data_IF_137994609939
#
_entry.id   IF_137994609939
#
_cell.length_a   1.000
_cell.length_b   1.000
_cell.length_c   1.000
_cell.angle_alpha   90.00
_cell.angle_beta   90.00
_cell.angle_gamma   90.00
#
_symmetry.space_group_name_H-M   'P 1'
#
loop_
_entity.id
_entity.type
_entity.pdbx_description
1 polymer ?
#
# COMPACT_ATOMS: atom_id res chain seq x y z
N UNK A 1 -2.95 -7.67 26.80
CA UNK A 1 -2.96 -7.79 25.01
C UNK A 1 -2.91 -6.56 24.21
N UNK A 2 -1.86 -6.38 23.63
CA UNK A 2 -1.70 -4.72 23.35
C UNK A 2 -2.32 -4.66 21.46
N UNK A 3 -1.92 -3.88 21.31
CA UNK A 3 -3.05 -3.42 19.86
C UNK A 3 -2.33 -4.10 18.73
N UNK A 4 -0.72 -5.05 19.00
CA UNK A 4 0.04 -4.97 17.73
C UNK A 4 -0.39 -6.66 17.78
N UNK A 5 -0.77 -7.11 19.23
CA UNK A 5 -0.94 -9.07 19.32
C UNK A 5 -2.37 -9.06 18.49
N UNK A 6 -3.50 -7.80 18.73
CA UNK A 6 -4.72 -7.78 18.22
C UNK A 6 -5.03 -7.57 16.75
N UNK A 7 -4.06 -7.04 16.27
CA UNK A 7 -3.59 -7.40 14.81
C UNK A 7 -2.83 -8.91 14.00
N UNK A 8 -2.51 -9.30 14.94
CA UNK A 8 -1.66 -10.48 14.32
C UNK A 8 -2.72 -11.63 14.77
N UNK A 9 -3.77 -11.74 15.72
CA UNK A 9 -4.97 -12.39 16.05
C UNK A 9 -6.06 -12.36 14.98
N UNK A 10 -6.38 -11.05 14.69
CA UNK A 10 -7.33 -11.41 13.73
C UNK A 10 -6.54 -11.84 12.03
N UNK A 11 -5.80 -11.23 11.79
CA UNK A 11 -4.83 -12.07 10.87
C UNK A 11 -5.10 -14.04 10.45
N UNK A 12 -4.56 -14.34 12.11
CA UNK A 12 -5.05 -15.54 12.13
C UNK A 12 -5.90 -15.96 12.36
N UNK A 13 -7.10 -15.22 12.77
CA UNK A 13 -8.50 -15.68 12.96
C UNK A 13 -9.32 -15.76 11.05
N UNK A 14 -8.83 -15.01 10.14
CA UNK A 14 -9.28 -14.69 8.66
C UNK A 14 -8.86 -15.36 8.07
N UNK A 15 -7.39 -16.22 8.13
CA UNK A 15 -6.69 -17.54 7.37
C UNK A 15 -7.80 -18.04 8.32
N UNK A 16 -7.87 -18.39 9.13
CA UNK A 16 -9.03 -19.58 9.96
C UNK A 16 -10.23 -19.91 9.56
N UNK A 17 -10.67 -18.76 9.02
CA UNK A 17 -11.93 -18.57 8.67
C UNK A 17 -12.36 -19.55 7.11
N UNK A 18 -11.25 -19.28 6.24
CA UNK A 18 -11.18 -19.60 5.11
C UNK A 18 -10.95 -21.37 5.18
N UNK A 19 -10.61 -22.03 5.92
CA UNK A 19 -11.04 -23.50 6.28
C UNK A 19 -12.34 -24.04 6.13
N UNK A 20 -12.40 -25.29 5.77
CA UNK A 20 -13.29 -26.37 5.34
C UNK A 20 -14.28 -26.71 6.30
N UNK A 21 -13.44 -26.21 7.37
CA UNK A 21 -14.42 -26.46 8.89
C UNK A 21 -15.80 -25.80 9.03
N UNK A 22 -16.43 -25.15 8.90
CA UNK A 22 -17.74 -24.59 8.66
C UNK A 22 -17.72 -24.23 10.25
N UNK A 23 -17.63 -25.15 10.85
CA UNK A 23 -18.34 -24.47 12.48
C UNK A 23 -16.75 -23.73 13.15
N UNK A 24 -15.40 -24.20 12.77
CA UNK A 24 -13.84 -23.31 12.90
C UNK A 24 -14.35 -21.89 12.14
N UNK A 25 -14.53 -21.83 11.16
CA UNK A 25 -14.79 -20.75 10.49
C UNK A 25 -15.58 -19.92 10.96
N UNK A 26 -16.65 -20.26 11.38
CA UNK A 26 -17.77 -19.15 11.67
C UNK A 26 -17.39 -18.86 13.15
N UNK A 27 -16.89 -19.59 13.93
CA UNK A 27 -16.29 -19.08 15.13
C UNK A 27 -15.49 -18.33 15.03
N UNK A 28 -14.28 -18.53 14.06
CA UNK A 28 -12.50 -17.59 13.51
C UNK A 28 -13.80 -16.38 13.28
N UNK A 29 -14.99 -16.11 11.93
CA UNK A 29 -15.17 -14.77 12.04
C UNK A 29 -16.06 -14.32 13.18
N UNK A 30 -16.73 -14.83 14.19
CA UNK A 30 -17.26 -14.18 15.66
C UNK A 30 -16.17 -13.82 16.17
N UNK A 31 -14.85 -14.08 16.35
CA UNK A 31 -13.50 -13.87 17.34
C UNK A 31 -13.16 -12.98 16.72
N UNK A 32 -12.91 -12.65 15.63
CA UNK A 32 -11.96 -11.75 14.70
C UNK A 32 -13.08 -10.52 14.97
N UNK A 33 -14.63 -10.48 14.26
CA UNK A 33 -15.19 -9.36 14.60
C UNK A 33 -15.52 -8.84 15.87
N UNK A 34 -15.20 -9.23 16.88
CA UNK A 34 -15.36 -8.66 18.02
C UNK A 34 -13.83 -8.27 18.70
N UNK A 35 -12.68 -8.70 18.16
CA UNK A 35 -11.64 -8.16 18.21
C UNK A 35 -11.53 -6.69 17.65
N UNK A 36 -12.01 -6.50 15.96
CA UNK A 36 -11.77 -5.20 15.37
C UNK A 36 -12.50 -4.47 16.27
N UNK A 37 -13.87 -5.06 17.14
CA UNK A 37 -14.98 -4.17 17.67
C UNK A 37 -14.03 -3.46 18.93
N UNK A 38 -13.57 -4.23 19.72
CA UNK A 38 -12.68 -3.65 20.91
C UNK A 38 -11.38 -2.85 20.68
N UNK A 39 -10.59 -3.06 19.53
CA UNK A 39 -9.70 -2.56 19.14
C UNK A 39 -9.61 -1.51 18.18
N UNK A 40 -11.05 -0.95 17.75
CA UNK A 40 -11.41 -0.08 16.58
C UNK A 40 -10.62 0.03 15.45
N UNK A 41 -10.00 -1.60 14.74
CA UNK A 41 -9.36 -1.95 13.81
C UNK A 41 -10.49 -1.73 12.61
N UNK A 42 -9.43 -0.76 11.46
CA UNK A 42 -10.29 -0.95 10.38
C UNK A 42 -9.81 -1.73 9.31
N UNK A 43 -10.49 -2.17 7.84
CA UNK A 43 -9.49 -3.34 7.20
C UNK A 43 -8.23 -2.39 6.17
N UNK A 44 -8.32 -1.36 6.33
CA UNK A 44 -7.43 -0.27 5.93
C UNK A 44 -5.93 -0.48 6.74
N UNK A 45 -6.05 -0.68 8.36
CA UNK A 45 -4.96 -1.17 8.93
C UNK A 45 -4.58 -3.15 9.30
N UNK A 46 -5.61 -3.93 8.75
CA UNK A 46 -4.99 -5.00 8.05
C UNK A 46 -4.50 -4.95 7.26
N UNK A 47 -4.58 -4.22 6.17
CA UNK A 47 -3.89 -4.09 4.71
C UNK A 47 -2.37 -3.00 4.73
N UNK A 48 -2.26 -2.44 5.92
CA UNK A 48 -1.03 -1.74 5.93
C UNK A 48 -0.21 -2.22 6.46
N UNK A 49 -0.23 -3.55 6.69
CA UNK A 49 0.94 -4.18 7.08
C UNK A 49 2.27 -5.35 6.21
N UNK A 50 1.46 -5.30 4.85
CA UNK A 50 1.54 -6.29 3.91
C UNK A 50 1.98 -5.81 2.61
N UNK A 51 1.37 -4.60 2.01
CA UNK A 51 1.68 -3.84 1.03
C UNK A 51 2.98 -3.08 1.00
N UNK A 52 4.67 -3.69 0.49
CA UNK A 52 5.58 -3.60 -0.02
C UNK A 52 4.99 -2.37 -1.01
N UNK A 53 4.86 -0.78 -0.65
CA UNK A 53 4.59 -0.01 -1.57
C UNK A 53 5.42 0.55 -2.15
N UNK A 54 6.49 -0.67 -3.10
CA UNK A 54 7.74 -0.44 -3.47
C UNK A 54 7.35 0.43 -4.43
N UNK A 55 7.33 2.01 -4.96
CA UNK A 55 7.00 2.20 -5.80
C UNK A 55 7.68 2.20 -6.95
N UNK A 56 6.90 1.79 -8.13
CA UNK A 56 7.52 0.79 -9.28
C UNK A 56 7.97 2.30 -10.20
N UNK A 57 9.33 1.96 -9.78
CA UNK A 57 10.41 3.24 -10.74
C UNK A 57 10.73 2.97 -11.86
N UNK A 58 10.42 3.81 -13.11
CA UNK A 58 10.66 3.66 -14.77
C UNK A 58 10.97 4.74 -14.97
N UNK A 59 12.56 4.55 -15.72
CA UNK A 59 13.22 5.88 -16.23
C UNK A 59 12.76 5.52 -17.48
N UNK A 60 11.96 6.98 -18.07
CA UNK A 60 11.79 7.51 -19.77
C UNK A 60 13.34 7.74 -20.16
N UNK A 61 13.27 6.94 -21.61
CA UNK A 61 14.17 7.56 -22.17
C UNK A 61 14.53 8.78 -22.63
N UNK A 62 13.43 9.66 -22.47
CA UNK A 62 13.30 11.25 -22.44
C UNK A 62 14.49 12.33 -21.73
N UNK A 63 15.43 12.70 -22.52
CA UNK A 63 16.76 13.67 -22.14
C UNK A 63 16.33 14.46 -22.70
N UNK A 64 16.56 15.86 -21.42
CA UNK A 64 16.65 17.35 -21.66
C UNK A 64 17.45 17.79 -21.30
N UNK A 65 17.78 19.10 -21.95
CA UNK A 65 19.30 20.14 -22.21
C UNK A 65 18.22 21.24 -20.83
N UNK A 66 18.71 22.08 -19.97
CA UNK A 66 18.39 23.26 -19.49
C UNK A 66 17.90 24.25 -20.39
N UNK A 67 18.68 24.90 -21.81
CA UNK A 67 19.36 25.35 -22.41
C UNK A 67 17.77 25.09 -23.44
N UNK A 68 17.50 24.27 -24.09
CA UNK A 68 16.66 23.73 -25.29
C UNK A 68 15.52 23.38 -24.80
N UNK A 69 15.36 22.73 -23.65
CA UNK A 69 14.05 21.81 -22.70
C UNK A 69 13.30 22.18 -21.54
N UNK A 70 13.47 23.60 -21.22
CA UNK A 70 13.55 24.04 -19.93
C UNK A 70 12.06 23.71 -19.66
N UNK A 71 10.83 23.29 -20.53
CA UNK A 71 9.61 23.37 -20.43
C UNK A 71 9.38 21.67 -20.20
N UNK A 72 10.29 20.91 -20.09
CA UNK A 72 9.95 19.27 -19.58
C UNK A 72 10.18 19.19 -18.34
N UNK A 73 10.35 20.08 -17.49
CA UNK A 73 10.34 19.63 -15.76
C UNK A 73 9.05 19.86 -14.93
N UNK A 74 8.44 20.95 -16.18
CA UNK A 74 6.66 21.60 -15.84
C UNK A 74 5.83 20.94 -16.27
N UNK A 75 5.96 20.24 -17.53
CA UNK A 75 4.92 19.23 -18.15
C UNK A 75 5.11 18.08 -17.11
N UNK A 76 6.36 17.65 -16.71
CA UNK A 76 6.71 15.74 -16.08
C UNK A 76 5.85 15.98 -14.99
N UNK A 77 5.27 17.47 -13.86
CA UNK A 77 4.91 18.09 -12.81
C UNK A 77 3.54 18.22 -13.45
N UNK A 78 3.11 18.72 -14.39
CA UNK A 78 1.43 18.77 -14.40
C UNK A 78 1.15 17.33 -14.51
N UNK A 79 1.64 16.34 -15.49
CA UNK A 79 1.17 14.98 -15.78
C UNK A 79 1.20 14.26 -14.62
N UNK A 80 2.16 14.11 -13.66
CA UNK A 80 2.47 13.32 -12.11
C UNK A 80 1.07 13.99 -11.37
N UNK A 81 1.03 15.00 -11.15
CA UNK A 81 -0.23 15.51 -10.37
C UNK A 81 -1.40 14.70 -10.77
N UNK A 82 -1.51 14.92 -12.24
CA UNK A 82 -3.29 14.10 -12.46
C UNK A 82 -3.40 12.86 -12.89
N UNK A 83 -2.18 12.32 -12.99
CA UNK A 83 -2.06 10.44 -13.15
C UNK A 83 -1.77 9.49 -12.19
N UNK A 84 -1.48 10.86 -10.65
CA UNK A 84 -0.95 9.98 -9.24
C UNK A 84 -0.30 9.47 -9.41
N UNK A 85 0.76 9.90 -9.94
CA UNK A 85 2.22 9.25 -10.44
C UNK A 85 3.46 10.68 -9.41
N UNK A 86 4.87 10.37 -9.68
CA UNK A 86 5.88 10.98 -9.05
C UNK A 86 7.05 11.63 -10.07
N UNK A 87 7.19 12.50 -10.34
CA UNK A 87 7.45 13.01 -11.39
C UNK A 87 9.30 12.91 -11.26
N UNK A 88 10.37 12.49 -11.48
CA UNK A 88 12.08 12.80 -10.81
C UNK A 88 12.73 12.77 -12.38
N UNK A 89 13.19 13.50 -12.18
CA UNK A 89 14.60 14.39 -13.14
C UNK A 89 16.35 13.52 -12.56
N UNK A 90 16.69 13.06 -12.99
CA UNK A 90 18.62 13.02 -12.74
C UNK A 90 19.20 13.71 -13.90
N UNK A 91 20.17 13.74 -13.21
CA UNK A 91 21.41 14.72 -13.95
C UNK A 91 22.34 13.19 -13.83
N UNK A 92 23.02 13.11 -15.55
CA UNK A 92 23.62 12.46 -15.81
C UNK A 92 25.28 13.00 -16.05
N UNK A 93 25.63 13.13 -15.22
CA UNK A 93 27.16 13.38 -15.43
C UNK A 93 28.15 12.19 -16.10
N UNK A 94 28.24 13.16 -17.08
CA UNK A 94 29.15 11.98 -18.25
C UNK A 94 30.76 12.37 -18.48
#
# INVERSE_FOLDING_TARGET
MDRQDALDKIRKCLALSESPNENEARAALMMDRKLMATYKIGESELESAEEDRTPITRISSITYTTLRDNWIPSLIRLISERFCCRGYTHREHG
#
